data_IF_087359687227
#
_entry.id   IF_087359687227
#
_cell.length_a   1.000
_cell.length_b   1.000
_cell.length_c   1.000
_cell.angle_alpha   90.00
_cell.angle_beta   90.00
_cell.angle_gamma   90.00
#
_symmetry.space_group_name_H-M   'P 1'
#
loop_
_entity.id
_entity.type
_entity.pdbx_description
1 polymer ?
#
# COMPACT_ATOMS: atom_id res chain seq x y z
N UNK A 1 -8.89 -34.72 -11.38
CA UNK A 1 -9.08 -34.79 -10.26
C UNK A 1 -8.44 -34.74 -8.60
N UNK A 2 -7.51 -35.35 -8.66
CA UNK A 2 -7.25 -35.18 -6.97
C UNK A 2 -7.01 -33.69 -6.32
N UNK A 3 -6.94 -32.70 -7.44
CA UNK A 3 -6.73 -31.59 -6.67
C UNK A 3 -8.19 -30.99 -6.82
N UNK A 4 -9.36 -31.15 -7.18
CA UNK A 4 -10.64 -31.36 -7.18
C UNK A 4 -11.01 -31.58 -5.82
N UNK A 5 -10.66 -33.03 -5.72
CA UNK A 5 -11.21 -33.52 -4.29
C UNK A 5 -10.48 -33.06 -3.60
N UNK A 6 -9.18 -32.60 -2.95
CA UNK A 6 -8.18 -31.64 -1.71
C UNK A 6 -9.25 -30.84 -1.82
N UNK A 7 -9.54 -29.73 -2.49
CA UNK A 7 -10.50 -28.38 -2.47
C UNK A 7 -11.87 -28.81 -2.40
N UNK A 8 -12.42 -29.90 -2.44
CA UNK A 8 -13.94 -29.96 -2.19
C UNK A 8 -14.43 -29.51 -3.54
N UNK A 9 -14.07 -29.09 -4.47
CA UNK A 9 -14.93 -28.42 -5.52
C UNK A 9 -15.26 -29.46 -7.08
N UNK A 10 -16.00 -28.94 -7.27
CA UNK A 10 -16.94 -29.88 -8.49
C UNK A 10 -16.00 -28.86 -9.69
N UNK A 11 -15.68 -30.05 -10.99
CA UNK A 11 -14.95 -29.50 -11.98
C UNK A 11 -16.13 -28.78 -12.73
N UNK A 12 -17.33 -29.40 -13.02
CA UNK A 12 -18.44 -29.50 -13.89
C UNK A 12 -19.64 -28.13 -13.40
N UNK A 13 -19.75 -28.45 -11.89
CA UNK A 13 -20.77 -27.58 -11.32
C UNK A 13 -19.83 -26.23 -10.52
N UNK A 14 -18.61 -26.77 -10.35
CA UNK A 14 -18.36 -25.35 -9.53
C UNK A 14 -18.04 -25.77 -8.02
N UNK A 15 -17.84 -24.73 -7.20
CA UNK A 15 -18.57 -24.65 -5.54
C UNK A 15 -19.70 -23.67 -5.45
N UNK A 16 -20.61 -24.81 -4.52
CA UNK A 16 -21.92 -24.04 -4.08
C UNK A 16 -21.80 -22.80 -3.28
N UNK A 17 -23.22 -21.59 -3.48
CA UNK A 17 -23.15 -20.64 -2.69
C UNK A 17 -22.59 -20.64 -1.27
N UNK A 18 -23.19 -21.97 -0.85
CA UNK A 18 -23.57 -22.15 0.64
C UNK A 18 -21.88 -22.61 0.76
N UNK A 19 -21.20 -23.21 0.39
CA UNK A 19 -19.49 -23.69 0.59
C UNK A 19 -18.78 -22.36 0.51
N UNK A 20 -19.25 -21.62 -0.62
CA UNK A 20 -18.27 -20.38 -0.93
C UNK A 20 -18.65 -19.69 0.52
N UNK A 21 -20.03 -19.21 1.31
CA UNK A 21 -20.32 -18.18 2.20
C UNK A 21 -19.66 -18.87 3.74
N UNK A 22 -19.51 -20.24 3.64
CA UNK A 22 -18.44 -21.25 4.73
C UNK A 22 -16.85 -20.33 4.44
N UNK A 23 -16.57 -20.74 3.43
CA UNK A 23 -14.96 -20.39 3.00
C UNK A 23 -14.76 -18.89 3.13
N UNK A 24 -15.91 -17.56 2.82
CA UNK A 24 -15.22 -16.66 2.89
C UNK A 24 -15.05 -16.02 4.81
N UNK A 25 -15.80 -16.95 6.09
CA UNK A 25 -15.24 -16.56 7.11
C UNK A 25 -14.25 -17.46 7.33
N UNK A 26 -13.34 -18.51 6.61
CA UNK A 26 -12.58 -19.20 6.94
C UNK A 26 -11.18 -18.36 6.42
N UNK A 27 -11.41 -17.85 5.01
CA UNK A 27 -10.40 -17.19 4.27
C UNK A 27 -10.99 -15.54 4.02
N UNK A 28 -9.75 -14.54 4.38
CA UNK A 28 -10.06 -13.24 3.74
C UNK A 28 -10.32 -12.91 2.70
N UNK A 29 -10.50 -11.68 2.19
CA UNK A 29 -10.84 -11.33 0.71
C UNK A 29 -9.60 -11.01 -0.13
N UNK A 30 -9.59 -11.86 -1.51
CA UNK A 30 -8.38 -11.83 -2.28
C UNK A 30 -8.37 -10.24 -2.71
N UNK A 31 -7.75 -9.71 -1.66
CA UNK A 31 -7.24 -8.44 -1.99
C UNK A 31 -5.74 -8.07 -1.22
N UNK A 32 -4.80 -8.11 -2.36
CA UNK A 32 -3.76 -6.62 -1.81
C UNK A 32 -3.50 -6.23 -0.69
N UNK A 33 -3.17 -6.37 0.41
CA UNK A 33 -3.04 -5.34 1.86
C UNK A 33 -2.17 -4.15 1.32
N UNK A 34 -2.55 -3.18 1.50
CA UNK A 34 -1.98 -2.15 0.85
C UNK A 34 -2.88 -0.68 0.37
N UNK A 35 -4.18 -0.92 0.66
CA UNK A 35 -4.78 0.40 0.18
C UNK A 35 -5.27 1.36 0.96
N UNK A 36 -4.46 1.29 2.17
CA UNK A 36 -3.95 2.74 2.31
C UNK A 36 -3.32 3.81 1.26
N UNK A 37 -4.57 4.78 0.87
CA UNK A 37 -3.04 5.57 0.33
C UNK A 37 -2.28 6.31 1.37
N UNK A 38 -0.93 7.26 0.31
CA UNK A 38 0.10 7.97 1.73
C UNK A 38 -0.20 8.14 3.09
N UNK A 39 -0.32 7.87 3.62
CA UNK A 39 -0.54 8.25 5.26
C UNK A 39 0.58 9.71 5.38
N UNK A 40 0.10 10.68 4.81
CA UNK A 40 1.15 12.43 5.07
C UNK A 40 1.54 12.05 6.51
N UNK A 41 0.74 12.18 7.45
CA UNK A 41 0.85 11.77 9.19
C UNK A 41 1.81 10.59 9.46
N UNK A 42 2.23 9.04 8.67
CA UNK A 42 2.82 8.46 8.82
C UNK A 42 3.84 8.20 8.16
N UNK A 43 4.22 9.31 7.29
CA UNK A 43 5.09 9.31 5.99
C UNK A 43 6.48 10.69 7.54
N UNK A 44 5.65 11.07 7.51
CA UNK A 44 6.02 12.88 8.28
C UNK A 44 6.87 12.23 9.37
N UNK A 45 5.95 11.44 10.45
CA UNK A 45 6.65 10.38 11.49
C UNK A 45 7.73 10.07 11.01
N UNK A 46 7.58 9.13 10.20
CA UNK A 46 8.71 8.03 10.20
C UNK A 46 10.17 8.65 9.58
N UNK A 47 9.76 9.91 9.52
CA UNK A 47 10.87 11.03 8.49
C UNK A 47 11.81 11.56 9.78
N UNK A 48 10.73 12.05 10.84
CA UNK A 48 11.38 12.68 12.32
C UNK A 48 12.08 11.77 12.79
N UNK A 49 11.84 10.37 12.87
CA UNK A 49 12.53 9.35 13.55
C UNK A 49 13.25 8.90 12.73
N UNK A 50 13.91 9.29 12.05
CA UNK A 50 15.08 9.17 10.93
C UNK A 50 16.31 9.98 11.49
N UNK A 51 17.31 9.64 11.90
CA UNK A 51 18.62 9.75 12.92
C UNK A 51 19.20 10.76 11.99
N UNK A 52 19.46 10.42 10.59
CA UNK A 52 20.07 12.00 9.74
C UNK A 52 19.32 13.24 9.95
N UNK A 53 17.84 13.21 9.72
CA UNK A 53 16.78 13.88 10.27
C UNK A 53 16.64 14.79 11.26
N UNK A 54 17.00 14.30 12.58
CA UNK A 54 16.91 14.89 13.85
C UNK A 54 18.60 15.47 13.90
N UNK A 55 19.73 14.86 13.31
CA UNK A 55 21.14 15.82 12.74
C UNK A 55 20.50 16.93 12.03
N UNK A 56 20.27 16.73 11.47
CA UNK A 56 19.61 18.41 10.49
C UNK A 56 19.06 19.14 11.29
N UNK A 57 18.06 18.94 12.42
CA UNK A 57 16.97 19.62 12.83
C UNK A 57 17.98 20.04 13.93
N UNK A 58 18.74 19.56 14.71
CA UNK A 58 19.20 19.43 15.37
C UNK A 58 20.12 20.98 15.05
N UNK A 59 21.11 20.23 13.71
CA UNK A 59 22.13 21.45 13.55
C UNK A 59 21.64 22.92 12.47
N UNK A 60 20.51 22.82 12.49
CA UNK A 60 19.24 23.96 12.09
C UNK A 60 18.52 24.81 13.36
N UNK A 61 19.20 24.31 14.16
CA UNK A 61 18.49 25.06 15.54
C UNK A 61 19.89 25.71 16.03
N UNK A 62 21.02 24.82 15.89
CA UNK A 62 22.31 25.52 16.47
C UNK A 62 22.50 26.63 15.25
N UNK A 63 21.93 26.74 14.27
CA UNK A 63 22.19 28.13 13.35
C UNK A 63 21.16 29.00 13.77
N UNK A 64 20.28 28.64 14.08
CA UNK A 64 19.51 29.83 14.50
C UNK A 64 20.06 30.48 15.46
N UNK A 65 20.12 30.18 16.71
CA UNK A 65 20.69 29.64 17.86
C UNK A 65 22.04 30.77 17.79
N UNK A 66 23.15 30.57 17.04
CA UNK A 66 23.94 32.18 16.83
C UNK A 66 23.60 32.58 16.15
N UNK A 67 22.46 33.33 15.28
CA UNK A 67 22.24 34.22 14.79
C UNK A 67 22.39 34.09 13.08
N UNK A 68 22.67 33.43 12.70
CA UNK A 68 23.07 33.00 11.29
C UNK A 68 21.87 32.32 10.54
N UNK A 69 20.72 33.50 10.38
CA UNK A 69 20.02 32.94 9.58
C UNK A 69 20.25 32.70 8.09
N UNK A 70 21.29 32.88 7.63
CA UNK A 70 21.84 32.73 6.05
C UNK A 70 21.91 30.95 5.99
N UNK A 71 22.72 30.61 6.91
CA UNK A 71 22.99 29.37 7.04
C UNK A 71 21.47 28.01 7.27
N UNK A 72 21.00 28.77 8.44
CA UNK A 72 19.44 28.02 8.97
C UNK A 72 18.62 28.43 7.24
N UNK A 73 18.34 29.43 6.69
CA UNK A 73 17.68 29.35 5.93
C UNK A 73 18.29 28.20 4.31
N UNK A 74 19.35 28.35 4.27
CA UNK A 74 19.83 26.98 3.32
C UNK A 74 19.54 25.52 3.97
N UNK A 75 19.52 25.26 5.29
CA UNK A 75 19.30 24.01 5.81
C UNK A 75 17.65 23.70 5.84
N UNK A 76 16.81 25.09 5.69
CA UNK A 76 15.39 24.93 5.79
C UNK A 76 15.14 24.69 4.11
N UNK A 77 15.56 25.12 3.06
CA UNK A 77 15.80 24.91 1.69
C UNK A 77 15.67 23.22 1.60
N UNK A 78 16.72 22.79 2.19
CA UNK A 78 17.17 21.26 1.86
C UNK A 78 16.35 20.21 2.36
N UNK A 79 15.66 20.61 3.52
CA UNK A 79 14.80 19.93 4.30
C UNK A 79 13.27 19.99 3.43
N UNK A 80 13.04 21.11 2.54
CA UNK A 80 11.57 21.14 2.50
C UNK A 80 12.00 20.55 1.04
N UNK A 81 12.88 20.56 0.18
CA UNK A 81 13.20 20.12 -0.80
C UNK A 81 13.47 18.46 -0.62
N UNK A 82 14.00 17.71 0.54
CA UNK A 82 13.69 16.83 0.54
C UNK A 82 12.87 15.93 1.07
N UNK A 83 11.49 16.62 2.09
CA UNK A 83 10.36 16.53 1.84
C UNK A 83 9.28 16.53 0.69
N UNK A 84 9.57 16.93 -0.42
CA UNK A 84 9.18 16.83 -1.79
C UNK A 84 9.13 15.89 -2.12
N UNK A 85 11.19 16.01 -2.48
CA UNK A 85 11.25 14.68 -3.77
C UNK A 85 10.82 13.02 -2.92
N UNK A 86 10.89 13.23 -1.51
CA UNK A 86 10.35 11.90 -0.44
C UNK A 86 8.90 11.84 -1.09
N UNK A 87 7.82 13.11 -1.30
CA UNK A 87 6.52 12.76 -1.55
C UNK A 87 6.44 12.46 -2.76
N UNK A 88 7.24 12.98 -4.11
CA UNK A 88 6.74 12.83 -4.95
C UNK A 88 7.41 11.33 -5.37
N UNK A 89 8.47 10.96 -5.05
CA UNK A 89 8.90 8.92 -4.67
C UNK A 89 7.59 7.92 -4.34
N UNK A 90 6.69 8.62 -3.57
CA UNK A 90 6.11 8.05 -2.67
C UNK A 90 4.53 7.77 -3.47
N UNK A 91 4.21 9.26 -4.07
CA UNK A 91 3.46 9.28 -4.70
C UNK A 91 3.61 8.31 -6.62
N UNK A 92 4.63 7.97 -6.65
CA UNK A 92 5.58 7.28 -7.50
C UNK A 92 5.25 5.75 -7.76
N UNK A 93 5.37 5.47 -6.46
CA UNK A 93 5.73 4.21 -5.76
C UNK A 93 4.35 3.67 -5.85
N UNK A 94 3.17 4.42 -5.29
CA UNK A 94 1.88 3.70 -5.11
C UNK A 94 1.05 4.00 -6.75
N UNK A 95 1.41 4.77 -7.66
CA UNK A 95 1.09 4.46 -9.19
C UNK A 95 0.98 3.20 -9.63
N UNK A 96 2.68 2.87 -8.85
CA UNK A 96 3.47 1.58 -9.81
C UNK A 96 2.54 0.16 -9.07
N UNK A 97 1.76 0.70 -7.70
CA UNK A 97 1.51 -0.65 -7.22
C UNK A 97 -0.16 -0.37 -7.79
N UNK A 98 -0.57 0.58 -8.12
CA UNK A 98 -2.04 0.65 -8.55
C UNK A 98 -1.92 0.04 -9.83
N UNK A 99 -0.59 0.65 -10.63
CA UNK A 99 -0.84 -0.55 -11.89
C UNK A 99 -0.66 -1.92 -12.00
N UNK A 100 -0.16 -2.47 -10.74
CA UNK A 100 0.18 -3.63 -10.30
C UNK A 100 -0.83 -4.23 -10.29
N UNK A 101 -2.12 -3.47 -9.27
CA UNK A 101 -3.74 -3.75 -9.11
C UNK A 101 -4.57 -3.72 -10.23
N UNK A 102 -4.09 -2.74 -10.83
CA UNK A 102 -5.01 -3.03 -12.32
C UNK A 102 -4.50 -4.12 -13.08
N UNK A 103 -3.37 -4.62 -13.03
CA UNK A 103 -3.30 -6.31 -13.62
C UNK A 103 -3.78 -7.42 -12.93
N UNK A 104 -3.98 -7.15 -11.83
CA UNK A 104 -4.54 -8.16 -11.21
C UNK A 104 -6.71 -7.43 -10.97
N UNK A 105 -6.64 -7.91 -12.30
CA UNK A 105 -8.09 -8.14 -12.71
C UNK A 105 -8.96 -7.97 -11.54
N UNK A 106 -9.55 -6.85 -11.52
CA UNK A 106 -10.67 -6.36 -10.33
C UNK A 106 -12.10 -7.30 -10.68
N UNK A 107 -12.17 -7.77 -11.37
CA UNK A 107 -12.94 -9.07 -11.61
C UNK A 107 -12.74 -10.08 -11.94
N UNK A 108 -12.96 -11.34 -11.61
CA UNK A 108 -12.69 -12.85 -11.94
C UNK A 108 -14.14 -13.66 -12.15
N UNK A 109 -13.96 -14.55 -13.52
CA UNK A 109 -15.05 -15.34 -13.78
C UNK A 109 -14.66 -16.43 -13.40
N UNK A 110 -15.67 -17.18 -12.49
CA UNK A 110 -15.81 -18.06 -11.05
C UNK A 110 -17.37 -19.09 -11.53
N UNK A 111 -16.82 -20.57 -12.11
CA UNK A 111 -18.14 -21.05 -12.08
C UNK A 111 -18.37 -21.61 -10.32
N UNK A 112 -19.66 -21.19 -10.41
CA UNK A 112 -20.56 -21.54 -8.87
C UNK A 112 -22.20 -22.31 -9.25
N UNK A 113 -22.33 -23.10 -9.00
CA UNK A 113 -23.47 -23.68 -9.27
C UNK A 113 -24.16 -24.01 -10.73
N UNK A 114 -23.12 -24.67 -11.22
CA UNK A 114 -23.00 -24.76 -12.51
C UNK A 114 -23.39 -23.38 -13.85
N UNK A 115 -22.82 -22.46 -13.47
CA UNK A 115 -23.03 -20.90 -13.99
C UNK A 115 -21.80 -19.91 -13.66
N UNK A 116 -21.07 -19.55 -14.93
CA UNK A 116 -20.19 -18.60 -14.90
C UNK A 116 -21.08 -17.75 -14.48
N UNK A 117 -20.24 -16.99 -13.15
CA UNK A 117 -20.33 -15.74 -12.54
C UNK A 117 -19.28 -14.35 -13.06
N UNK A 118 -19.37 -13.63 -12.68
CA UNK A 118 -18.36 -12.46 -12.97
C UNK A 118 -18.20 -11.73 -11.78
N UNK A 119 -17.44 -12.05 -11.20
CA UNK A 119 -17.16 -11.36 -9.39
C UNK A 119 -16.20 -10.45 -9.14
N UNK A 120 -16.27 -9.48 -7.89
CA UNK A 120 -15.14 -8.44 -8.15
C UNK A 120 -14.59 -9.34 -7.18
N UNK A 121 -12.79 -9.61 -7.11
CA UNK A 121 -12.08 -9.63 -6.71
C UNK A 121 -11.52 -9.45 -5.04
#
# INVERSE_FOLDING_TARGET
>A
DDVASQLGTNIETGLSAMRVAELKNEYPLNELEGGGGPNWTTLLMKQISNAMILVLIFAMALGFGVGDYIDGGVLAAVIVLDVTIGFVQELKAERKMDSLRALSSPSAAVLRDGKINVIST
#
